data_IF_072710999700
#
_entry.id   IF_072710999700
#
_cell.length_a   1.000
_cell.length_b   1.000
_cell.length_c   1.000
_cell.angle_alpha   90.00
_cell.angle_beta   90.00
_cell.angle_gamma   90.00
#
_symmetry.space_group_name_H-M   'P 1'
#
loop_
_entity.id
_entity.type
_entity.pdbx_description
1 polymer ?
#
# COMPACT_ATOMS: atom_id res chain seq x y z
N UNK A 1 -17.14 -20.12 -1.67
CA UNK A 1 -18.42 -18.68 -1.50
C UNK A 1 -18.19 -18.89 0.03
N UNK A 2 -17.95 -19.96 0.48
CA UNK A 2 -17.19 -19.24 2.60
C UNK A 2 -16.28 -18.12 2.52
N UNK A 3 -14.97 -17.77 1.56
CA UNK A 3 -14.39 -17.27 2.06
C UNK A 3 -14.52 -16.12 0.96
N UNK A 4 -15.23 -16.07 0.15
CA UNK A 4 -15.88 -14.52 -0.33
C UNK A 4 -16.61 -13.90 0.56
N UNK A 5 -17.32 -14.75 1.05
CA UNK A 5 -18.25 -14.32 2.79
C UNK A 5 -17.70 -13.10 3.18
N UNK A 6 -16.63 -14.18 3.54
CA UNK A 6 -15.56 -13.81 4.68
C UNK A 6 -15.29 -12.56 4.63
N UNK A 7 -14.58 -12.64 3.30
CA UNK A 7 -13.80 -11.20 3.16
C UNK A 7 -14.60 -10.37 2.93
N UNK A 8 -15.96 -10.22 2.20
CA UNK A 8 -17.19 -9.66 2.12
C UNK A 8 -17.51 -8.69 3.68
N UNK A 9 -17.46 -9.80 4.99
CA UNK A 9 -18.00 -9.36 5.92
C UNK A 9 -16.76 -8.63 6.84
N UNK A 10 -15.66 -8.99 6.67
CA UNK A 10 -14.72 -8.48 7.11
C UNK A 10 -14.41 -7.04 6.61
N UNK A 11 -14.80 -6.47 4.94
CA UNK A 11 -14.62 -5.23 4.73
C UNK A 11 -15.55 -4.39 5.05
N UNK A 12 -17.29 -5.14 5.17
CA UNK A 12 -18.03 -4.57 6.20
C UNK A 12 -17.52 -3.73 6.95
N UNK A 13 -17.28 -4.71 7.79
CA UNK A 13 -17.14 -4.63 9.33
C UNK A 13 -15.86 -3.42 9.64
N UNK A 14 -15.15 -3.56 8.73
CA UNK A 14 -13.38 -2.38 8.88
C UNK A 14 -14.32 -0.85 8.13
N UNK A 15 -15.48 -0.65 7.03
CA UNK A 15 -16.21 -0.06 6.83
C UNK A 15 -17.09 0.92 7.68
N UNK A 16 -17.76 0.02 8.89
CA UNK A 16 -18.53 0.21 9.78
C UNK A 16 -17.66 0.69 11.25
N UNK A 17 -16.17 0.55 11.11
CA UNK A 17 -15.73 0.86 12.51
C UNK A 17 -14.66 1.80 12.02
N UNK A 18 -14.50 2.19 10.54
CA UNK A 18 -13.53 3.17 10.30
C UNK A 18 -12.21 2.65 9.91
N UNK A 19 -12.10 1.95 10.20
CA UNK A 19 -10.51 1.06 9.97
C UNK A 19 -10.39 1.21 8.37
N UNK A 20 -11.18 1.05 7.49
CA UNK A 20 -10.63 1.51 5.98
C UNK A 20 -10.76 2.57 5.67
N UNK A 21 -10.37 3.77 6.01
CA UNK A 21 -10.85 4.84 5.74
C UNK A 21 -9.11 4.67 4.74
N UNK A 22 -9.14 5.10 3.62
CA UNK A 22 -7.96 5.39 2.95
C UNK A 22 -6.76 5.99 3.44
N UNK A 23 -5.43 5.69 2.95
CA UNK A 23 -4.31 6.33 4.26
C UNK A 23 -3.90 7.28 3.34
N UNK A 24 -4.41 8.87 3.77
CA UNK A 24 -3.97 9.93 3.08
C UNK A 24 -2.20 10.51 3.10
N UNK A 25 -1.71 10.80 2.35
CA UNK A 25 -0.85 11.61 1.78
C UNK A 25 -0.01 11.26 0.51
N UNK A 26 1.32 12.05 0.18
CA UNK A 26 2.03 11.88 -0.88
C UNK A 26 2.52 10.64 -0.74
N UNK A 27 2.88 10.00 -1.69
CA UNK A 27 4.22 8.90 -1.74
C UNK A 27 5.13 9.22 -2.72
N UNK A 28 6.47 9.51 -2.30
CA UNK A 28 7.71 9.44 -2.59
C UNK A 28 8.38 8.22 -2.88
N UNK A 29 8.48 7.46 -3.96
CA UNK A 29 9.30 6.51 -4.69
C UNK A 29 10.29 6.61 -4.39
N UNK A 30 11.54 5.90 -3.41
CA UNK A 30 13.37 6.18 -3.53
C UNK A 30 14.01 5.63 -5.11
N UNK A 31 14.90 5.88 -5.41
CA UNK A 31 15.38 5.85 -6.25
C UNK A 31 15.67 3.85 -6.82
N UNK A 32 15.91 3.20 -5.10
CA UNK A 32 15.88 1.76 -5.59
C UNK A 32 14.10 1.20 -5.58
N UNK A 33 13.35 2.06 -5.25
CA UNK A 33 11.84 1.21 -5.42
C UNK A 33 11.48 1.66 -6.65
N UNK A 34 12.17 2.56 -6.92
CA UNK A 34 11.99 3.22 -9.17
C UNK A 34 12.44 1.69 -10.15
N UNK A 35 13.38 1.50 -9.22
CA UNK A 35 13.86 0.30 -9.92
C UNK A 35 12.91 -0.74 -10.33
N UNK A 36 12.50 -1.13 -8.80
CA UNK A 36 11.85 -2.22 -8.52
C UNK A 36 10.44 -2.16 -9.54
N UNK A 37 10.27 -0.73 -9.64
CA UNK A 37 9.00 -0.65 -10.26
C UNK A 37 8.75 -0.90 -11.71
N UNK A 38 10.13 -0.50 -12.49
CA UNK A 38 10.49 -0.85 -13.63
C UNK A 38 10.78 -2.40 -13.66
N UNK A 39 11.35 -3.17 -12.52
CA UNK A 39 11.30 -4.41 -13.02
C UNK A 39 10.25 -5.34 -12.63
N UNK A 40 8.82 -4.87 -11.57
CA UNK A 40 7.54 -5.75 -11.88
C UNK A 40 6.87 -4.82 -12.71
N UNK A 41 7.36 -4.12 -13.61
CA UNK A 41 5.82 -2.98 -14.48
C UNK A 41 5.15 -2.45 -14.14
N UNK A 42 5.01 -1.94 -12.60
CA UNK A 42 4.25 -0.99 -11.25
C UNK A 42 4.51 0.31 -12.19
N UNK A 43 3.39 1.43 -12.11
CA UNK A 43 3.25 2.71 -11.92
C UNK A 43 3.11 3.25 -10.69
N UNK A 44 2.77 4.70 -10.79
CA UNK A 44 2.80 5.46 -9.51
C UNK A 44 1.66 4.88 -8.87
N UNK A 45 0.32 4.93 -10.27
CA UNK A 45 -0.76 4.88 -9.75
C UNK A 45 -1.23 3.83 -9.00
N UNK A 46 -0.28 2.42 -9.50
CA UNK A 46 -0.51 1.54 -8.46
C UNK A 46 -0.15 1.58 -7.06
N UNK A 47 0.95 1.76 -7.21
CA UNK A 47 1.48 2.45 -5.96
C UNK A 47 0.42 2.95 -4.71
N UNK A 48 0.04 3.35 -5.26
CA UNK A 48 -0.50 4.99 -4.61
C UNK A 48 -1.87 3.72 -4.22
N UNK A 49 -2.47 3.58 -4.79
CA UNK A 49 -3.61 2.21 -4.55
C UNK A 49 -3.10 1.39 -3.55
N UNK A 50 -2.17 0.97 -3.47
CA UNK A 50 -1.97 0.18 -2.53
C UNK A 50 -1.55 0.68 -1.69
N UNK A 51 -1.14 1.85 -1.86
CA UNK A 51 -0.61 2.62 0.19
C UNK A 51 -2.35 3.02 0.34
N UNK A 52 -3.10 3.35 -0.49
CA UNK A 52 -3.97 4.23 0.05
C UNK A 52 -5.26 2.97 0.93
N UNK A 53 -5.03 1.39 0.29
CA UNK A 53 -6.33 0.35 0.58
C UNK A 53 -5.53 -0.84 0.53
N UNK A 54 -4.31 -0.63 0.88
CA UNK A 54 -3.40 -2.15 1.35
C UNK A 54 -3.39 -2.12 2.77
N UNK A 55 -3.46 -3.21 2.73
CA UNK A 55 -3.50 -3.68 4.04
C UNK A 55 -1.85 -5.05 5.15
N UNK A 56 -1.82 -4.45 6.04
CA UNK A 56 -0.58 -4.81 6.91
C UNK A 56 -0.31 -4.77 7.62
N UNK A 57 1.04 -4.83 8.65
CA UNK A 57 1.24 -4.34 9.90
C UNK A 57 2.27 -3.63 9.63
N UNK A 58 2.75 -2.50 10.38
CA UNK A 58 3.85 -1.24 10.80
C UNK A 58 4.00 -0.90 8.83
N UNK A 59 5.34 -0.78 8.97
CA UNK A 59 5.46 0.01 7.47
C UNK A 59 4.81 -0.95 6.23
N UNK A 60 4.96 -2.08 6.54
CA UNK A 60 4.88 -3.27 4.75
C UNK A 60 3.63 -3.51 4.87
N UNK A 61 3.05 -3.25 3.70
CA UNK A 61 1.37 -2.91 3.23
C UNK A 61 1.32 -4.17 2.03
N UNK A 62 0.32 -4.83 1.70
CA UNK A 62 0.07 -5.26 -0.01
C UNK A 62 -1.49 -5.28 0.28
N UNK A 63 -1.50 -5.15 -1.11
CA UNK A 63 -2.91 -5.49 -2.09
C UNK A 63 -2.97 -6.54 -2.67
N UNK A 64 -4.28 -7.04 -2.65
CA UNK A 64 -4.15 -8.52 -3.46
C UNK A 64 -4.96 -7.81 -4.63
N UNK A 65 -5.04 -8.19 -5.80
CA UNK A 65 -5.74 -7.92 -6.98
C UNK A 65 -5.96 -9.10 -7.94
N UNK A 66 -7.08 -9.22 -8.62
CA UNK A 66 -7.07 -10.79 -9.33
C UNK A 66 -5.84 -11.38 -10.13
N UNK A 67 -5.25 -11.09 -10.52
CA UNK A 67 -3.90 -11.26 -11.16
C UNK A 67 -2.13 -11.61 -10.52
N UNK A 68 -2.75 -10.64 -9.05
CA UNK A 68 -1.41 -10.63 -8.75
C UNK A 68 -1.51 -9.97 -7.10
N UNK A 69 -0.38 -9.89 -6.35
CA UNK A 69 -0.20 -9.43 -5.56
C UNK A 69 0.81 -8.66 -4.96
N UNK A 70 0.64 -7.12 -4.79
CA UNK A 70 1.71 -5.84 -5.06
C UNK A 70 1.78 -5.46 -3.76
N UNK A 71 3.35 -5.63 -3.40
CA UNK A 71 3.23 -4.96 -2.01
C UNK A 71 4.19 -4.16 -1.60
N UNK A 72 4.51 -3.25 -0.76
CA UNK A 72 5.48 -2.01 -0.93
C UNK A 72 5.91 -1.75 1.04
N UNK A 73 6.86 -1.36 1.19
CA UNK A 73 7.25 -0.58 2.53
C UNK A 73 7.32 1.15 2.18
N UNK A 74 7.00 1.21 3.41
CA UNK A 74 7.24 2.73 3.39
C UNK A 74 7.13 3.24 4.58
N UNK A 75 7.40 4.79 4.52
CA UNK A 75 8.16 4.95 6.22
C UNK A 75 7.78 6.64 6.19
N UNK A 76 7.35 7.31 7.00
CA UNK A 76 7.08 8.78 6.94
C UNK A 76 8.45 9.51 6.62
N UNK A 77 7.77 10.50 5.57
CA UNK A 77 9.24 11.25 5.40
C UNK A 77 9.63 12.79 6.70
N UNK A 78 10.88 12.84 6.78
CA UNK A 78 11.15 13.31 8.00
C UNK A 78 11.76 14.66 6.94
N UNK A 79 11.79 15.38 8.16
CA UNK A 79 12.06 16.92 7.65
C UNK A 79 12.59 17.37 8.57
N UNK A 80 13.93 17.58 8.81
CA UNK A 80 14.59 18.24 10.08
C UNK A 80 14.34 17.49 11.21
N UNK A 81 14.25 16.42 11.25
CA UNK A 81 13.90 15.41 12.18
C UNK A 81 12.53 15.05 12.59
N UNK A 82 11.82 15.88 12.13
CA UNK A 82 10.23 16.01 12.30
C UNK A 82 9.71 15.48 11.13
N UNK A 83 8.44 14.46 11.72
CA UNK A 83 7.37 14.46 10.12
C UNK A 83 6.93 15.47 9.82
N UNK A 84 6.99 14.87 8.21
CA UNK A 84 5.98 15.71 7.52
C UNK A 84 4.87 15.31 7.53
N UNK A 85 3.68 16.10 7.40
CA UNK A 85 2.09 15.57 7.76
C UNK A 85 1.96 14.98 6.13
N UNK A 86 1.26 13.82 6.05
CA UNK A 86 0.70 13.24 4.97
C UNK A 86 1.98 13.29 4.02
N UNK A 87 3.17 12.79 4.31
CA UNK A 87 4.40 13.11 3.29
C UNK A 87 4.79 11.45 3.28
N UNK A 88 5.06 10.36 2.45
CA UNK A 88 5.74 8.82 2.69
C UNK A 88 6.51 8.47 1.53
N UNK A 89 7.77 7.88 1.91
CA UNK A 89 8.94 7.45 1.27
C UNK A 89 8.39 6.16 0.87
N UNK A 90 8.32 5.85 -0.17
CA UNK A 90 8.31 4.20 -0.52
C UNK A 90 9.76 3.65 -0.43
N UNK A 91 10.15 2.93 0.16
CA UNK A 91 11.50 2.36 -0.10
C UNK A 91 12.15 1.21 -0.63
N UNK A 92 10.44 0.34 -0.68
CA UNK A 92 10.72 -0.71 -1.79
C UNK A 92 9.68 -1.32 -2.02
N UNK A 93 9.18 -2.15 -3.71
CA UNK A 93 7.98 -2.44 -3.60
C UNK A 93 8.38 -3.67 -4.57
N UNK A 94 7.12 -4.68 -4.59
CA UNK A 94 7.15 -5.97 -5.46
C UNK A 94 5.62 -6.48 -5.70
N UNK A 95 5.73 -7.28 -6.57
CA UNK A 95 4.43 -7.71 -7.44
C UNK A 95 4.97 -9.26 -7.44
N UNK A 96 3.86 -10.15 -6.89
CA UNK A 96 3.68 -11.44 -6.69
C UNK A 96 2.90 -11.86 -8.00
N UNK A 97 2.78 -12.66 -8.77
CA UNK A 97 1.57 -13.13 -9.92
C UNK A 97 0.81 -14.29 -9.25
N UNK A 98 -0.27 -14.58 -9.21
CA UNK A 98 -0.68 -15.58 -8.79
C UNK A 98 -1.28 -16.59 -9.88
#
# INVERSE_FOLDING_TARGET
MRHEIKEFLIDIFRQLVGWTKPREGKIFPTQYARQKMSEYGLDIATLEDVFRYGVGKRHKIIRRYTNATVGLYFKPLKRNGRHSENRYVITTCWKNKR
#
